data_IF_922347664131
#
_entry.id   IF_922347664131
#
_cell.length_a   1.000
_cell.length_b   1.000
_cell.length_c   1.000
_cell.angle_alpha   90.00
_cell.angle_beta   90.00
_cell.angle_gamma   90.00
#
_symmetry.space_group_name_H-M   'P 1'
#
loop_
_entity.id
_entity.type
_entity.pdbx_description
1 polymer ?
#
# COMPACT_ATOMS: atom_id res chain seq x y z
N UNK A 1 1.06 30.53 -5.94
CA UNK A 1 1.50 29.64 -5.62
C UNK A 1 1.29 28.59 -6.07
N UNK A 2 1.92 27.78 -6.91
CA UNK A 2 1.38 26.92 -7.38
C UNK A 2 1.69 25.68 -6.47
N UNK A 3 0.94 24.99 -6.02
CA UNK A 3 0.95 23.53 -5.69
C UNK A 3 1.49 22.69 -6.83
N UNK A 4 2.82 22.36 -6.25
CA UNK A 4 3.25 21.19 -7.06
C UNK A 4 2.66 20.26 -6.38
N UNK A 5 2.07 19.45 -7.87
CA UNK A 5 0.69 18.03 -6.90
C UNK A 5 1.92 17.23 -6.42
N UNK A 6 1.84 16.71 -5.37
CA UNK A 6 2.60 15.77 -4.61
C UNK A 6 3.22 14.40 -5.57
N UNK A 7 3.84 13.96 -5.56
CA UNK A 7 4.31 13.65 -6.69
C UNK A 7 3.86 11.95 -6.72
N UNK A 8 2.72 11.34 -7.09
CA UNK A 8 2.36 10.13 -6.70
C UNK A 8 2.75 8.70 -6.55
N UNK A 9 3.47 8.71 -7.63
CA UNK A 9 4.92 7.41 -7.01
C UNK A 9 5.56 7.97 -5.74
N UNK A 10 6.17 9.10 -4.80
CA UNK A 10 6.00 8.76 -3.80
C UNK A 10 5.59 8.63 -2.76
N UNK A 11 4.14 9.24 -2.90
CA UNK A 11 3.31 8.63 -1.94
C UNK A 11 2.82 7.22 -2.44
N UNK A 12 2.85 6.41 -3.60
CA UNK A 12 2.44 5.17 -3.51
C UNK A 12 3.25 3.96 -2.93
N UNK A 13 4.83 4.45 -3.35
CA UNK A 13 6.39 3.76 -2.81
C UNK A 13 6.52 3.80 -1.56
N UNK A 14 6.08 4.61 -0.86
CA UNK A 14 5.88 4.50 0.89
C UNK A 14 4.64 4.06 1.18
N UNK A 15 3.57 4.27 0.83
CA UNK A 15 2.76 2.81 0.99
C UNK A 15 3.24 1.52 1.13
N UNK A 16 3.42 1.17 -0.56
CA UNK A 16 4.05 -0.59 -0.72
C UNK A 16 4.99 -0.45 0.38
N UNK A 17 6.52 0.26 0.18
CA UNK A 17 7.41 -0.23 1.59
C UNK A 17 6.69 -0.68 3.07
N UNK A 18 5.55 0.07 3.21
CA UNK A 18 5.03 0.02 4.40
C UNK A 18 4.07 -1.40 4.72
N UNK A 19 3.31 -1.74 3.78
CA UNK A 19 2.63 -2.91 3.63
C UNK A 19 3.41 -4.25 3.69
N UNK A 20 4.48 -3.51 2.99
CA UNK A 20 6.15 -4.79 2.84
C UNK A 20 5.91 -5.11 4.16
N UNK A 21 6.46 -4.67 4.76
CA UNK A 21 7.06 -4.31 6.25
C UNK A 21 5.89 -4.28 7.29
N UNK A 22 4.84 -3.80 7.77
CA UNK A 22 4.01 -3.98 8.87
C UNK A 22 2.45 -5.36 8.01
N UNK A 23 2.63 -5.82 6.20
CA UNK A 23 1.90 -6.28 6.30
C UNK A 23 2.33 -7.81 5.98
N UNK A 24 3.69 -8.00 6.07
CA UNK A 24 4.72 -9.25 5.64
C UNK A 24 4.39 -9.85 4.47
N UNK A 25 4.02 -9.02 3.49
CA UNK A 25 3.19 -9.03 1.74
C UNK A 25 4.27 -8.59 0.48
N UNK A 26 4.06 -9.47 -0.15
CA UNK A 26 5.57 -9.01 -1.18
C UNK A 26 4.74 -7.89 -1.85
N UNK A 27 5.70 -7.20 -2.62
CA UNK A 27 5.56 -5.91 -3.49
C UNK A 27 4.55 -5.61 -4.21
N UNK A 28 4.34 -6.99 -5.18
CA UNK A 28 3.14 -7.16 -6.07
C UNK A 28 2.02 -7.53 -5.23
N UNK A 29 2.14 -8.16 -4.26
CA UNK A 29 0.81 -7.74 -3.32
C UNK A 29 0.09 -6.54 -2.96
N UNK A 30 1.23 -5.62 -2.03
CA UNK A 30 0.86 -4.26 -1.86
C UNK A 30 0.17 -3.29 -3.43
N UNK A 31 0.84 -3.83 -4.20
CA UNK A 31 0.30 -2.81 -5.23
C UNK A 31 -1.27 -2.94 -5.60
N UNK A 32 -1.65 -4.37 -5.97
CA UNK A 32 -2.64 -5.08 -6.04
C UNK A 32 -3.76 -4.12 -5.21
N UNK A 33 -2.89 -4.45 -3.81
CA UNK A 33 -4.07 -4.03 -2.62
C UNK A 33 -4.41 -2.67 -2.86
N UNK A 34 -3.07 -1.87 -3.22
CA UNK A 34 -3.09 -0.34 -3.06
C UNK A 34 -4.39 -0.04 -5.10
N UNK A 35 -4.41 -0.69 -5.60
CA UNK A 35 -5.18 -0.67 -6.98
C UNK A 35 -6.56 -1.20 -7.02
N UNK A 36 -6.92 -1.93 -5.67
CA UNK A 36 -8.12 -2.57 -5.58
C UNK A 36 -8.57 -1.98 -4.36
N UNK A 37 -8.07 -1.34 -3.52
CA UNK A 37 -8.58 -0.69 -2.45
C UNK A 37 -8.40 0.93 -1.93
N UNK A 38 -7.55 1.60 -2.94
CA UNK A 38 -6.77 2.84 -3.34
C UNK A 38 -6.21 2.99 -1.83
N UNK A 39 -6.37 4.34 -1.79
CA UNK A 39 -4.84 4.97 -0.74
C UNK A 39 -5.44 4.69 0.89
N UNK A 40 -6.68 3.94 1.45
CA UNK A 40 -6.60 4.00 2.62
C UNK A 40 -5.87 2.93 3.48
N UNK A 41 -5.34 3.20 4.60
CA UNK A 41 -4.08 2.89 5.36
C UNK A 41 -4.93 1.79 6.04
N UNK A 42 -5.81 1.73 6.58
CA UNK A 42 -6.75 0.85 7.23
C UNK A 42 -6.82 -0.85 6.95
N UNK A 43 -7.62 -0.38 5.55
CA UNK A 43 -8.38 -1.59 4.89
C UNK A 43 -7.02 -1.79 4.47
N UNK A 44 -6.37 -1.38 4.13
CA UNK A 44 -4.79 -2.02 3.01
C UNK A 44 -4.22 -2.93 3.79
N UNK A 45 -3.95 -2.22 5.34
CA UNK A 45 -3.43 -3.33 6.20
C UNK A 45 -3.52 -4.10 6.90
N UNK A 46 -5.06 -4.01 6.71
CA UNK A 46 -6.28 -5.10 7.35
C UNK A 46 -6.42 -6.44 6.26
N UNK A 47 -6.65 -5.96 5.04
CA UNK A 47 -5.85 -7.08 4.00
C UNK A 47 -4.86 -7.86 3.72
N UNK A 48 -3.43 -6.66 4.25
CA UNK A 48 -2.32 -7.31 3.97
C UNK A 48 -2.22 -8.34 5.24
N UNK A 49 -2.55 -8.20 6.31
CA UNK A 49 -2.33 -9.29 7.63
C UNK A 49 -3.28 -10.68 6.90
N UNK A 50 -4.40 -10.38 6.84
CA UNK A 50 -5.56 -11.19 6.00
C UNK A 50 -4.51 -12.42 4.77
N UNK A 51 -4.04 -11.77 3.85
CA UNK A 51 -3.24 -12.39 3.12
C UNK A 51 -2.15 -13.45 3.62
N UNK A 52 -0.96 -12.84 4.61
CA UNK A 52 -0.13 -13.06 5.04
C UNK A 52 -0.49 -14.06 5.47
N UNK A 53 -1.71 -14.18 6.69
CA UNK A 53 -2.07 -15.65 7.38
C UNK A 53 -2.68 -16.68 6.34
N UNK A 54 -2.98 -16.64 4.72
CA UNK A 54 -3.01 -17.49 3.95
C UNK A 54 -2.35 -17.88 3.65
N UNK A 55 -0.89 -17.62 3.69
CA UNK A 55 0.11 -18.24 2.80
C UNK A 55 1.01 -19.43 4.00
#
# INVERSE_FOLDING_TARGET
MAEEPADPTNVEDFMIRRLMKEGKITETQARHLIASLGYDWSSLLREARFLAKKR
#
